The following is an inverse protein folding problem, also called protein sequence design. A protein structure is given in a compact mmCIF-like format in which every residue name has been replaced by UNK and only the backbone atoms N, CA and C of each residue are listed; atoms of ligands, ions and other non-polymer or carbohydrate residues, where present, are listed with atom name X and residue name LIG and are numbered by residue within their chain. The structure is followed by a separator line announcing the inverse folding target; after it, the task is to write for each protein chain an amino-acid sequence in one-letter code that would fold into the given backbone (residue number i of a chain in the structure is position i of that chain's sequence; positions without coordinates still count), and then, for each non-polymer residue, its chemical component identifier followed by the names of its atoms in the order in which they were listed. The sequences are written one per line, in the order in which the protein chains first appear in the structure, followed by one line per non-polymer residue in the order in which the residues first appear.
data_IF_608993106048
#
_entry.id   IF_608993106048
#
_cell.length_a   1.000
_cell.length_b   1.000
_cell.length_c   1.000
_cell.angle_alpha   90.00
_cell.angle_beta   90.00
_cell.angle_gamma   90.00
#
_symmetry.space_group_name_H-M   'P 1'
#
loop_
_entity.id
_entity.type
_entity.pdbx_description
1 polymer ?
#
# COMPACT_ATOMS: atom_id res chain seq x y z
N UNK A 1 4.18 3.89 1.45
CA UNK A 1 2.48 4.89 1.25
C UNK A 1 2.69 5.26 -0.11
N UNK A 2 3.49 6.50 -0.69
CA UNK A 2 3.28 7.03 -1.66
C UNK A 2 3.24 6.28 -2.65
N UNK A 3 3.77 4.76 -2.81
CA UNK A 3 4.06 4.07 -3.97
C UNK A 3 2.63 3.43 -4.51
N UNK A 4 2.18 2.94 -3.10
CA UNK A 4 0.60 2.52 -3.02
C UNK A 4 -0.29 3.30 -3.81
N UNK A 5 -0.42 4.57 -3.29
CA UNK A 5 -1.09 5.92 -3.67
C UNK A 5 -0.77 6.10 -5.12
N UNK A 6 -0.17 6.02 -5.66
CA UNK A 6 0.72 6.08 -7.23
C UNK A 6 -0.27 5.17 -7.93
N UNK A 7 0.25 3.75 -7.72
CA UNK A 7 -0.16 2.90 -8.12
C UNK A 7 -1.54 3.05 -7.91
N UNK A 8 -2.11 2.99 -7.19
CA UNK A 8 -3.80 3.06 -7.09
C UNK A 8 -4.56 4.10 -7.86
N UNK A 9 -3.89 5.10 -7.77
CA UNK A 9 -4.23 6.30 -9.42
C UNK A 9 -4.08 5.65 -10.34
N UNK A 10 -3.12 4.60 -10.67
CA UNK A 10 -2.64 4.55 -12.03
C UNK A 10 -3.55 3.04 -12.54
N UNK A 11 -3.98 2.52 -11.40
CA UNK A 11 -4.94 1.18 -11.62
C UNK A 11 -6.34 2.21 -12.10
N UNK A 12 -6.88 3.14 -11.77
CA UNK A 12 -7.81 4.07 -12.01
C UNK A 12 -8.33 5.13 -13.58
N UNK A 13 -7.15 4.88 -13.72
CA UNK A 13 -6.60 5.71 -14.92
C UNK A 13 -6.81 4.35 -16.09
N UNK A 14 -7.47 4.96 -17.26
CA UNK A 14 -7.60 3.62 -18.42
C UNK A 14 -5.71 4.06 -19.22
N UNK A 15 -5.02 2.61 -19.36
CA UNK A 15 -4.28 2.61 -20.24
C UNK A 15 -2.81 3.25 -18.88
N UNK A 16 -2.63 3.49 -18.26
CA UNK A 16 -1.66 4.02 -17.32
C UNK A 16 -0.52 2.85 -16.41
N UNK A 17 -1.61 1.88 -16.09
CA UNK A 17 -1.16 0.26 -16.03
C UNK A 17 -0.14 -0.48 -16.80
N UNK A 18 -0.32 -0.31 -18.15
CA UNK A 18 -0.17 -1.27 -19.03
C UNK A 18 1.77 0.20 -19.65
N UNK A 19 1.27 0.78 -19.29
CA UNK A 19 2.71 1.33 -19.60
C UNK A 19 3.99 1.05 -18.81
N UNK A 20 5.11 1.11 -19.12
CA UNK A 20 6.48 0.71 -18.56
C UNK A 20 6.70 0.58 -17.49
N UNK A 21 6.28 2.19 -17.30
CA UNK A 21 6.53 2.69 -15.60
C UNK A 21 5.39 2.44 -14.62
N UNK A 22 3.99 1.65 -15.35
CA UNK A 22 3.08 0.93 -14.52
C UNK A 22 3.30 -0.28 -14.36
N UNK A 23 3.78 -1.12 -15.50
CA UNK A 23 4.51 -2.67 -15.03
C UNK A 23 5.82 -2.34 -14.02
N UNK A 24 6.60 -1.51 -14.17
CA UNK A 24 7.38 -1.24 -12.67
C UNK A 24 7.02 -1.03 -11.69
N UNK A 25 6.10 -0.62 -11.41
CA UNK A 25 5.59 -0.17 -10.23
C UNK A 25 4.71 -1.23 -9.32
N UNK A 26 4.16 -1.81 -10.73
CA UNK A 26 2.99 -3.12 -10.31
C UNK A 26 3.88 -4.20 -9.87
N UNK A 27 4.95 -4.37 -10.57
CA UNK A 27 6.10 -5.49 -9.65
C UNK A 27 6.49 -5.39 -8.61
N UNK A 28 6.06 -3.86 -7.79
CA UNK A 28 6.60 -3.08 -6.57
C UNK A 28 5.26 -3.72 -5.25
N UNK A 29 4.44 -2.97 -6.19
CA UNK A 29 3.40 -2.69 -5.03
C UNK A 29 2.46 -3.98 -5.08
N UNK A 30 2.53 -5.13 -6.18
CA UNK A 30 1.53 -5.78 -6.45
C UNK A 30 1.74 -7.23 -5.24
N UNK A 31 2.60 -7.40 -5.09
CA UNK A 31 3.08 -8.49 -4.13
C UNK A 31 2.53 -8.19 -2.36
N UNK A 32 2.07 -7.14 -1.94
CA UNK A 32 2.10 -6.60 -0.69
C UNK A 32 0.23 -6.19 -1.13
N UNK A 33 -0.22 -5.45 -2.68
CA UNK A 33 -1.37 -6.28 -2.32
C UNK A 33 -2.30 -7.12 -2.73
N UNK A 34 -1.82 -7.99 -2.61
CA UNK A 34 -2.77 -9.08 -3.23
C UNK A 34 -2.69 -9.85 -1.75
N UNK A 35 -1.92 -9.73 -0.95
CA UNK A 35 -2.65 -9.40 0.83
C UNK A 35 -3.90 -9.29 0.84
N UNK A 36 -4.68 -8.65 0.07
CA UNK A 36 -5.39 -7.82 0.49
C UNK A 36 -6.83 -8.00 -0.92
N UNK A 37 -6.30 -8.87 -1.54
CA UNK A 37 -7.06 -9.48 -2.84
C UNK A 37 -8.74 -9.66 -2.27
N UNK A 38 -8.37 -9.88 -1.15
CA UNK A 38 -9.98 -10.80 -0.86
C UNK A 38 -11.13 -9.65 -0.82
N UNK A 39 -10.50 -8.63 -0.95
CA UNK A 39 -11.33 -6.96 -0.22
C UNK A 39 -11.81 -6.98 -1.64
N UNK A 40 -13.51 -7.04 -1.73
CA UNK A 40 -13.99 -6.88 -3.12
C UNK A 40 -13.97 -5.58 -3.66
N UNK A 41 -13.74 -4.65 -5.07
CA UNK A 41 -13.62 -3.77 -5.90
C UNK A 41 -15.16 -3.47 -5.49
N UNK A 42 -15.02 -2.37 -5.80
CA UNK A 42 -16.75 -1.47 -5.52
C UNK A 42 -16.64 -0.64 -6.97
N UNK A 43 -17.76 -1.01 -8.11
CA UNK A 43 -18.12 0.08 -9.13
C UNK A 43 -16.13 0.36 -9.99
N UNK A 44 -15.81 -0.87 -9.72
CA UNK A 44 -14.78 -0.93 -10.79
C UNK A 44 -13.38 -0.52 -10.06
N UNK A 45 -13.74 0.10 -9.15
CA UNK A 45 -12.04 1.12 -8.40
C UNK A 45 -11.89 0.05 -7.54
N UNK A 46 -10.71 -0.43 -7.17
CA UNK A 46 -10.38 -1.71 -6.55
C UNK A 46 -9.87 -0.87 -5.04
N UNK A 47 -10.69 -1.58 -3.63
CA UNK A 47 -10.93 -1.05 -2.04
C UNK A 47 -9.29 -1.45 -1.62
N UNK A 48 -8.87 -2.90 -2.06
CA UNK A 48 -7.60 -3.20 -1.14
C UNK A 48 -6.38 -1.87 -1.23
N UNK A 49 -6.18 -0.64 -1.86
CA UNK A 49 -4.93 -0.30 -1.94
C UNK A 49 -5.33 0.90 -0.58
N UNK A 50 -7.11 1.44 -0.46
CA UNK A 50 -7.23 2.01 0.89
C UNK A 50 -6.85 1.04 1.87
N UNK A 51 -7.09 0.14 2.02
CA UNK A 51 -6.79 -1.16 3.63
C UNK A 51 -5.48 -1.74 3.35
N UNK A 52 -4.43 -1.46 2.29
CA UNK A 52 -3.19 -1.80 2.37
C UNK A 52 -2.37 -0.03 3.15
N UNK A 53 -3.33 0.88 2.74
CA UNK A 53 -2.84 2.17 3.28
C UNK A 53 -2.64 2.21 4.42
N UNK A 54 -4.44 1.58 5.32
CA UNK A 54 -4.49 1.69 6.09
C UNK A 54 -3.53 0.85 7.38
N UNK A 55 -3.06 -0.82 6.79
CA UNK A 55 -2.60 -1.53 7.67
C UNK A 55 -1.00 -1.10 7.93
N UNK A 56 -0.86 -0.37 6.85
CA UNK A 56 0.60 -0.06 6.54
C UNK A 56 1.36 1.35 7.40
N UNK A 57 0.21 1.84 7.35
CA UNK A 57 0.22 3.31 8.62
C UNK A 57 0.07 2.66 9.82
N UNK A 58 -0.71 1.68 9.97
CA UNK A 58 -0.62 1.69 11.61
C UNK A 58 0.45 0.57 11.80
N UNK A 59 0.92 -0.15 11.00
CA UNK A 59 2.35 -0.82 11.21
C UNK A 59 3.27 0.26 11.82
N UNK A 60 3.62 1.31 10.66
CA UNK A 60 4.42 2.38 10.89
C UNK A 60 4.11 2.93 12.35
N UNK A 61 3.12 2.98 12.62
CA UNK A 61 2.92 3.56 13.81
C UNK A 61 2.69 2.61 14.93
N UNK A 62 3.08 1.48 15.00
CA UNK A 62 3.65 0.05 15.71
C UNK A 62 4.99 -0.08 16.36
N UNK A 63 5.60 0.29 14.83
CA UNK A 63 7.08 0.12 15.04
C UNK A 63 7.94 1.51 15.81
N UNK A 64 6.92 2.61 15.05
CA UNK A 64 7.48 3.89 15.89
C UNK A 64 7.19 3.83 17.32
N UNK A 65 5.93 3.44 18.01
CA UNK A 65 6.21 3.08 19.56
C UNK A 65 6.40 2.05 20.29
N UNK A 66 7.10 0.84 19.25
CA UNK A 66 8.23 -0.13 19.91
C UNK A 66 9.62 0.61 19.94
N UNK A 67 10.23 1.98 19.27
CA UNK A 67 11.32 2.28 18.90
C UNK A 67 11.23 2.93 20.13
N UNK A 68 10.32 4.10 20.59
CA UNK A 68 10.42 4.68 21.57
C UNK A 68 10.23 3.71 23.12
N UNK A 69 9.53 2.82 23.56
CA UNK A 69 9.23 1.90 24.53
C UNK A 69 10.90 1.37 24.53
N UNK A 70 11.72 1.04 23.84
CA UNK A 70 12.79 0.11 23.70
C UNK A 70 13.77 1.23 24.33
N UNK A 71 14.03 1.98 23.25
CA UNK A 71 14.64 3.87 24.05
C UNK A 71 14.72 4.05 25.06
N UNK A 72 13.25 3.92 25.82
CA UNK A 72 12.74 4.52 27.28
C UNK A 72 13.52 3.37 28.39
N UNK A 73 13.69 2.26 27.98
CA UNK A 73 13.87 0.97 28.81
C UNK A 73 15.59 0.91 28.03
N UNK A 74 16.12 1.37 27.48
CA UNK A 74 17.60 1.87 27.56
C UNK A 74 18.72 2.42 27.87
N UNK A 75 17.89 3.66 27.99
CA UNK A 75 18.63 5.01 28.55
C UNK A 75 17.51 5.40 29.99
#
# INVERSE_FOLDING_TARGET
MILIVVWALMTWFPGASQSKFGVFINRLVEPYIRLFDFIPSLGGIGFSPLIALLVLQLAQYGVGALQTVVANALY
#
